data_IF_745388527033
#
_entry.id   IF_745388527033
#
_cell.length_a   1.000
_cell.length_b   1.000
_cell.length_c   1.000
_cell.angle_alpha   90.00
_cell.angle_beta   90.00
_cell.angle_gamma   90.00
#
_symmetry.space_group_name_H-M   'P 1'
#
loop_
_entity.id
_entity.type
_entity.pdbx_description
1 polymer ?
#
# COMPACT_ATOMS: atom_id res chain seq x y z
N UNK A 1 14.20 18.87 -16.69
CA UNK A 1 13.49 18.74 -15.77
C UNK A 1 13.68 16.93 -15.26
N UNK A 2 13.93 16.44 -14.02
CA UNK A 2 13.56 14.76 -13.87
C UNK A 2 12.82 15.17 -12.94
N UNK A 3 12.09 13.67 -13.61
CA UNK A 3 10.09 13.34 -12.61
C UNK A 3 10.55 13.06 -11.52
N UNK A 4 10.08 13.66 -10.40
CA UNK A 4 10.18 13.42 -8.90
C UNK A 4 8.46 13.08 -8.37
N UNK A 5 8.63 11.98 -7.65
CA UNK A 5 7.21 11.63 -6.77
C UNK A 5 7.16 11.87 -5.48
N UNK A 6 6.54 12.07 -4.72
CA UNK A 6 6.54 12.28 -3.45
C UNK A 6 5.08 12.41 -2.79
N UNK A 7 4.67 11.60 -1.67
CA UNK A 7 3.72 11.67 -1.26
C UNK A 7 3.41 11.88 0.06
N UNK A 8 2.81 12.12 0.72
CA UNK A 8 2.83 12.32 2.00
C UNK A 8 1.68 11.89 2.99
N UNK A 9 1.53 11.26 4.02
CA UNK A 9 0.59 10.62 4.78
C UNK A 9 0.03 11.44 6.02
N UNK A 10 -1.07 10.84 6.54
CA UNK A 10 -1.36 11.41 7.64
C UNK A 10 -2.49 9.93 8.29
N UNK A 11 -1.61 9.44 9.16
CA UNK A 11 -2.26 8.40 10.09
C UNK A 11 -2.20 8.70 11.17
N UNK A 12 -3.09 7.58 12.34
CA UNK A 12 -3.61 7.75 13.77
C UNK A 12 -3.22 6.51 14.14
N UNK A 13 -2.44 6.42 15.09
CA UNK A 13 -1.91 5.25 15.64
C UNK A 13 -1.89 5.21 17.14
N UNK A 14 -2.67 4.35 17.46
CA UNK A 14 -2.88 4.54 19.66
C UNK A 14 -3.26 5.79 19.88
N UNK A 15 -3.61 6.77 19.44
CA UNK A 15 -4.46 7.65 19.47
C UNK A 15 -3.62 9.09 19.68
N UNK A 16 -2.38 8.83 18.78
CA UNK A 16 -1.26 9.56 18.23
C UNK A 16 -0.85 10.12 16.82
N UNK A 17 -1.30 10.92 16.50
CA UNK A 17 -1.24 11.74 14.93
C UNK A 17 0.08 11.36 14.15
N UNK A 18 0.14 10.70 13.07
CA UNK A 18 1.89 10.51 12.21
C UNK A 18 1.33 11.40 10.54
N UNK A 19 2.14 12.13 10.63
CA UNK A 19 2.67 13.07 9.07
C UNK A 19 3.47 12.22 8.97
N UNK A 20 4.21 11.65 7.62
CA UNK A 20 5.00 11.39 6.68
C UNK A 20 5.22 11.70 5.69
N UNK A 21 6.58 12.27 5.62
CA UNK A 21 6.72 12.36 3.75
C UNK A 21 7.49 11.26 3.04
N UNK A 22 7.70 11.05 1.99
CA UNK A 22 8.47 9.97 1.35
C UNK A 22 8.54 10.25 -0.35
N UNK A 23 9.51 10.07 -0.96
CA UNK A 23 10.21 10.18 -2.35
C UNK A 23 9.92 8.94 -2.58
N UNK A 24 9.63 8.66 -4.23
CA UNK A 24 9.73 7.17 -4.25
C UNK A 24 9.50 7.17 -6.22
N UNK A 25 9.93 5.91 -6.69
CA UNK A 25 9.78 5.97 -8.48
C UNK A 25 8.62 5.85 -8.62
N UNK A 26 7.66 6.41 -7.98
CA UNK A 26 6.05 6.72 -8.83
C UNK A 26 5.25 6.84 -7.56
N UNK A 27 3.83 7.26 -7.59
CA UNK A 27 2.98 7.70 -6.20
C UNK A 27 2.83 6.30 -5.50
N UNK A 28 2.40 5.65 -5.85
CA UNK A 28 2.00 3.82 -5.06
C UNK A 28 3.47 3.88 -4.43
N UNK A 29 4.66 3.99 -4.79
CA UNK A 29 6.34 3.43 -4.33
C UNK A 29 6.42 4.40 -3.18
N UNK A 30 6.02 6.41 -3.56
CA UNK A 30 6.06 6.73 -2.40
C UNK A 30 4.77 6.90 -1.35
N UNK A 31 3.84 6.28 -1.86
CA UNK A 31 2.70 5.90 -0.54
C UNK A 31 3.35 4.89 0.48
N UNK A 32 3.55 3.90 -0.23
CA UNK A 32 4.12 2.71 0.48
C UNK A 32 5.46 2.90 1.69
N UNK A 33 6.69 3.89 1.10
CA UNK A 33 7.57 4.44 1.68
C UNK A 33 6.82 5.37 3.00
N UNK A 34 5.98 6.34 2.99
CA UNK A 34 5.52 7.22 3.48
C UNK A 34 4.68 6.70 4.70
N UNK A 35 4.50 5.23 4.35
CA UNK A 35 3.58 4.30 5.06
C UNK A 35 4.16 3.20 6.20
N UNK A 36 5.45 3.26 5.22
CA UNK A 36 6.62 1.97 6.58
C UNK A 36 6.73 3.13 7.34
N UNK A 37 7.70 4.43 7.16
CA UNK A 37 7.59 5.24 7.55
C UNK A 37 6.97 5.83 9.04
N UNK A 38 5.72 5.70 8.64
CA UNK A 38 4.92 6.15 9.88
C UNK A 38 4.37 4.76 10.92
N UNK A 39 4.67 3.68 10.27
CA UNK A 39 4.34 2.72 11.45
C UNK A 39 5.87 1.67 12.15
N UNK A 40 6.71 2.01 10.97
CA UNK A 40 7.86 0.83 11.02
C UNK A 40 8.59 1.24 12.69
N UNK A 41 8.20 2.57 13.35
CA UNK A 41 8.91 2.70 14.88
C UNK A 41 7.95 1.65 15.70
N UNK A 42 6.57 1.42 15.07
CA UNK A 42 6.03 1.02 16.33
C UNK A 42 5.66 -0.46 15.71
N UNK A 43 5.77 -0.69 14.78
CA UNK A 43 5.78 -2.16 13.91
C UNK A 43 7.34 -2.70 13.42
N UNK A 44 8.01 -3.02 13.92
CA UNK A 44 9.77 -2.94 13.08
C UNK A 44 9.56 -4.14 11.84
N UNK A 45 8.79 -5.31 12.88
CA UNK A 45 8.96 -6.11 11.85
C UNK A 45 8.43 -6.32 10.07
N UNK A 46 7.55 -4.98 9.65
CA UNK A 46 6.74 -4.52 8.63
C UNK A 46 7.93 -4.03 7.60
N UNK A 47 8.75 -4.10 7.88
CA UNK A 47 10.21 -3.25 7.58
C UNK A 47 10.64 -4.17 6.23
N UNK A 48 10.38 -5.63 7.16
CA UNK A 48 10.78 -6.84 6.23
C UNK A 48 9.94 -7.13 5.12
N UNK A 49 8.88 -6.54 5.25
CA UNK A 49 7.70 -6.69 4.05
C UNK A 49 8.19 -6.12 3.03
N UNK A 50 7.97 -6.99 1.57
CA UNK A 50 8.72 -6.18 0.77
C UNK A 50 6.81 -6.68 -0.53
N UNK A 51 6.71 -5.41 -1.28
CA UNK A 51 6.44 -5.65 -2.43
C UNK A 51 6.52 -6.44 -3.74
N UNK A 52 6.71 -7.42 -4.09
CA UNK A 52 6.92 -8.42 -5.01
C UNK A 52 5.62 -8.35 -5.88
N UNK A 53 4.92 -7.83 -6.62
CA UNK A 53 4.11 -7.38 -7.39
C UNK A 53 2.61 -6.34 -7.38
N UNK A 54 2.41 -5.84 -8.53
CA UNK A 54 1.82 -4.29 -8.38
C UNK A 54 0.98 -4.55 -9.47
N UNK A 55 -0.29 -5.13 -9.49
CA UNK A 55 -0.91 -5.26 -11.27
C UNK A 55 -2.45 -4.31 -11.12
N UNK A 56 -2.41 -3.49 -12.31
CA UNK A 56 -3.49 -2.84 -12.16
C UNK A 56 -4.70 -3.47 -13.48
N UNK A 57 -6.11 -3.62 -12.89
CA UNK A 57 -7.15 -3.62 -14.16
C UNK A 57 -8.07 -2.91 -13.91
N UNK A 58 -8.30 -2.49 -15.23
CA UNK A 58 -9.68 -1.43 -15.44
C UNK A 58 -11.43 -2.12 -15.60
N UNK A 59 -12.11 -2.03 -14.49
CA UNK A 59 -13.26 -3.40 -14.49
C UNK A 59 -14.23 -2.26 -15.97
N UNK A 60 -14.68 -1.15 -15.74
CA UNK A 60 -15.37 -0.72 -16.89
C UNK A 60 -14.72 0.33 -17.33
N UNK A 61 -14.07 -0.44 -18.87
CA UNK A 61 -13.52 0.60 -19.65
C UNK A 61 -14.18 1.39 -20.41
N UNK A 62 -15.34 1.46 -20.30
CA UNK A 62 -16.81 2.32 -21.02
C UNK A 62 -16.96 3.89 -20.01
N UNK A 63 -16.03 4.20 -19.09
CA UNK A 63 -16.65 5.65 -18.41
C UNK A 63 -15.58 6.39 -18.06
N UNK A 64 -14.05 5.41 -19.31
CA UNK A 64 -13.00 6.28 -19.49
C UNK A 64 -12.38 6.99 -17.87
N UNK A 65 -12.25 8.43 -17.48
CA UNK A 65 -11.91 8.46 -16.09
C UNK A 65 -12.42 7.90 -14.88
N UNK A 66 -13.80 7.60 -15.19
CA UNK A 66 -14.71 7.30 -13.67
C UNK A 66 -14.83 5.71 -14.10
N UNK A 67 -13.83 5.03 -14.56
CA UNK A 67 -13.79 3.28 -14.49
C UNK A 67 -12.81 2.66 -13.76
N UNK A 68 -13.62 2.19 -12.85
CA UNK A 68 -13.58 1.31 -11.64
C UNK A 68 -12.46 0.91 -11.82
N UNK A 69 -11.55 1.08 -11.23
CA UNK A 69 -9.69 0.42 -11.23
C UNK A 69 -9.70 -0.88 -9.94
N UNK A 70 -9.32 -2.03 -10.04
CA UNK A 70 -8.66 -2.76 -9.72
C UNK A 70 -7.76 -3.37 -9.37
N UNK A 71 -6.84 -3.05 -8.29
CA UNK A 71 -5.27 -2.89 -7.90
C UNK A 71 -5.06 -4.41 -7.35
N UNK A 72 -4.16 -5.38 -7.49
CA UNK A 72 -3.96 -6.28 -6.91
C UNK A 72 -2.34 -5.76 -6.46
N UNK A 73 -1.84 -5.90 -5.40
CA UNK A 73 -0.56 -6.22 -4.66
C UNK A 73 -0.11 -7.72 -3.66
N UNK A 74 0.95 -7.89 -4.49
CA UNK A 74 1.36 -9.18 -3.58
C UNK A 74 2.60 -8.81 -3.15
N UNK A 75 2.75 -9.23 -1.92
CA UNK A 75 3.99 -9.30 -0.69
C UNK A 75 4.29 -10.38 -0.07
N UNK A 76 5.52 -10.20 0.10
CA UNK A 76 6.20 -11.29 0.86
C UNK A 76 7.29 -10.65 1.82
N UNK A 77 7.50 -11.46 3.01
CA UNK A 77 8.14 -11.20 4.55
C UNK A 77 9.36 -12.29 3.60
N UNK A 78 9.59 -12.70 2.53
CA UNK A 78 10.85 -13.62 2.49
C UNK A 78 10.46 -14.88 2.81
N UNK A 79 9.70 -15.33 3.28
CA UNK A 79 9.02 -17.03 3.98
C UNK A 79 7.43 -17.38 4.06
N UNK A 80 6.75 -16.60 3.62
CA UNK A 80 5.72 -16.22 3.21
C UNK A 80 5.28 -15.35 2.21
N UNK A 81 4.15 -15.25 1.06
CA UNK A 81 3.58 -14.55 0.17
C UNK A 81 2.01 -14.46 0.32
N UNK A 82 1.63 -13.19 0.80
CA UNK A 82 0.19 -12.95 0.10
C UNK A 82 -0.13 -12.13 -0.76
N UNK A 83 -1.71 -11.99 -0.83
CA UNK A 83 -2.23 -11.40 -1.98
C UNK A 83 -3.40 -10.01 -1.13
N UNK A 84 -3.33 -9.12 -1.96
CA UNK A 84 -4.35 -8.16 -1.26
C UNK A 84 -5.06 -7.39 -2.91
N UNK A 85 -6.42 -6.96 -2.34
CA UNK A 85 -7.34 -6.23 -3.49
C UNK A 85 -7.56 -4.81 -3.12
N UNK A 86 -7.33 -3.77 -3.89
CA UNK A 86 -8.16 -2.65 -3.48
C UNK A 86 -9.14 -2.30 -4.90
N UNK A 87 -10.35 -1.68 -4.54
CA UNK A 87 -11.20 -1.46 -5.61
C UNK A 87 -11.60 -0.25 -5.27
N UNK A 88 -11.02 1.04 -6.38
CA UNK A 88 -11.92 1.94 -6.17
C UNK A 88 -11.80 2.73 -7.81
N UNK A 89 -12.50 3.91 -8.11
CA UNK A 89 -13.02 5.08 -9.46
C UNK A 89 -11.09 5.06 -9.22
N UNK A 90 -10.53 5.84 -8.00
CA UNK A 90 -9.32 6.23 -7.79
C UNK A 90 -8.37 5.61 -7.89
N UNK A 91 -7.42 5.15 -8.98
CA UNK A 91 -6.43 4.03 -8.95
C UNK A 91 -5.49 4.62 -7.80
N UNK A 92 -5.05 5.78 -6.96
CA UNK A 92 -4.05 6.15 -5.58
C UNK A 92 -5.11 5.48 -4.79
N UNK A 93 -6.63 5.78 -3.87
CA UNK A 93 -7.14 4.67 -3.15
C UNK A 93 -7.50 3.44 -3.37
N UNK A 94 -7.30 2.70 -4.31
CA UNK A 94 -7.39 0.77 -4.84
C UNK A 94 -6.02 0.91 -4.17
N UNK A 95 -4.81 1.53 -4.80
CA UNK A 95 -3.85 1.08 -4.22
C UNK A 95 -3.60 1.70 -2.67
N UNK A 96 -3.88 2.12 -2.23
CA UNK A 96 -3.84 2.62 -0.82
C UNK A 96 -4.84 1.34 0.45
N UNK A 97 -5.40 1.28 -1.00
CA UNK A 97 -6.58 0.20 0.09
C UNK A 97 -5.69 -1.64 -0.03
N UNK A 98 -5.26 -1.77 -1.21
CA UNK A 98 -4.63 -3.12 -1.54
C UNK A 98 -3.04 -3.31 -0.28
N UNK A 99 -2.36 -1.70 -0.24
CA UNK A 99 -1.39 -1.68 0.42
C UNK A 99 -1.70 -1.49 2.15
N UNK A 100 -2.49 -1.53 2.34
CA UNK A 100 -2.61 -1.56 4.25
C UNK A 100 -3.55 -2.76 4.21
N UNK A 101 -4.38 -2.98 3.50
CA UNK A 101 -4.90 -4.46 3.69
C UNK A 101 -3.79 -5.63 3.89
N UNK A 102 -2.61 -5.69 2.71
CA UNK A 102 -1.50 -6.40 3.08
C UNK A 102 -0.70 -6.50 3.90
N UNK A 103 -0.38 -5.07 4.58
CA UNK A 103 0.58 -4.78 5.89
C UNK A 103 -0.66 -5.03 7.25
N UNK A 104 -1.61 -5.14 7.46
CA UNK A 104 -2.99 -5.37 8.16
C UNK A 104 -2.92 -7.09 8.67
N UNK A 105 -2.55 -7.57 7.18
CA UNK A 105 -2.24 -9.32 7.14
C UNK A 105 -1.12 -9.74 7.73
N UNK A 106 0.02 -9.26 7.40
CA UNK A 106 1.38 -9.52 7.80
C UNK A 106 1.51 -9.46 9.53
N UNK A 107 0.73 -8.29 9.95
CA UNK A 107 0.71 -7.89 11.69
C UNK A 107 0.01 -9.14 12.19
N UNK A 108 -0.40 -9.74 11.45
CA UNK A 108 -1.97 -10.83 12.00
C UNK A 108 -0.58 -12.73 12.36
N UNK A 109 -0.69 -12.70 13.55
CA UNK A 109 -0.31 -13.87 13.85
C UNK A 109 -0.40 -15.18 12.74
N UNK A 110 0.73 -15.85 12.73
CA UNK A 110 0.72 -16.73 11.54
C UNK A 110 -0.21 -18.04 11.71
N UNK A 111 -1.36 -17.80 12.95
CA UNK A 111 -2.24 -18.97 12.65
C UNK A 111 -3.57 -18.25 12.59
N UNK A 112 -3.29 -17.23 12.38
CA UNK A 112 -5.05 -16.70 11.91
C UNK A 112 -4.88 -15.64 10.64
N UNK A 113 -3.40 -16.00 10.14
CA UNK A 113 -3.43 -16.08 8.32
C UNK A 113 -4.26 -17.33 7.69
N UNK A 114 -5.72 -16.44 7.10
CA UNK A 114 -6.44 -17.75 6.22
C UNK A 114 -6.45 -17.42 4.64
#
# INVERSE_FOLDING_TARGET
GKVETEATIKIWVNGERFVRTAEGNGPVHALDRALRDAIGEIHPHLKDIELVNFKVRILDETKGTDAVTRVLLDASDGLDSWGSIGVSENIIAASWEALVDSLEYAEQPARDRV
#
